data_IF_602748869333
#
_entry.id   IF_602748869333
#
_cell.length_a   1.000
_cell.length_b   1.000
_cell.length_c   1.000
_cell.angle_alpha   90.00
_cell.angle_beta   90.00
_cell.angle_gamma   90.00
#
_symmetry.space_group_name_H-M   'P 1'
#
loop_
_entity.id
_entity.type
_entity.pdbx_description
1 polymer ?
#
# COMPACT_ATOMS: atom_id res chain seq x y z
N UNK A 1 13.12 12.11 -10.87
CA UNK A 1 12.83 10.63 -10.78
C UNK A 1 12.02 10.05 -10.06
N UNK A 2 11.91 10.76 -8.54
CA UNK A 2 11.37 10.02 -7.21
C UNK A 2 9.48 9.88 -7.65
N UNK A 3 8.97 10.93 -8.07
CA UNK A 3 7.55 11.05 -8.15
C UNK A 3 6.45 9.97 -9.35
N UNK A 4 7.75 9.43 -10.06
CA UNK A 4 7.16 8.28 -11.03
C UNK A 4 7.16 6.95 -10.14
N UNK A 5 8.47 6.38 -9.54
CA UNK A 5 8.38 5.33 -8.33
C UNK A 5 6.91 5.66 -7.23
N UNK A 6 7.11 6.72 -6.62
CA UNK A 6 5.66 6.60 -6.16
C UNK A 6 4.45 6.23 -6.53
N UNK A 7 4.60 6.78 -7.47
CA UNK A 7 3.11 6.76 -8.15
C UNK A 7 3.07 5.03 -8.44
N UNK A 8 4.31 4.46 -8.78
CA UNK A 8 3.61 2.89 -8.85
C UNK A 8 3.44 2.24 -7.32
N UNK A 9 4.29 2.72 -6.10
CA UNK A 9 3.66 2.01 -5.31
C UNK A 9 2.32 2.41 -4.30
N UNK A 10 1.66 3.37 -4.87
CA UNK A 10 0.24 4.00 -4.77
C UNK A 10 -0.83 3.36 -5.55
N UNK A 11 -0.15 3.06 -6.91
CA UNK A 11 -0.82 1.78 -8.12
C UNK A 11 -0.89 0.27 -7.34
N UNK A 12 0.07 -0.26 -6.60
CA UNK A 12 0.27 -1.55 -6.40
C UNK A 12 -0.73 -1.80 -4.70
N UNK A 13 -0.72 -0.30 -4.04
CA UNK A 13 -1.33 -0.44 -3.22
C UNK A 13 -3.47 -0.52 -3.47
N UNK A 14 -3.29 0.39 -4.12
CA UNK A 14 -4.70 0.40 -5.09
C UNK A 14 -5.08 -0.86 -4.93
N UNK A 15 -4.22 -1.36 -5.80
CA UNK A 15 -4.98 -3.26 -6.64
C UNK A 15 -4.41 -4.17 -5.33
N UNK A 16 -3.98 -4.06 -4.20
CA UNK A 16 -3.97 -5.13 -2.87
C UNK A 16 -5.06 -4.66 -2.15
N UNK A 17 -5.82 -3.45 -2.06
CA UNK A 17 -6.88 -2.85 -0.97
C UNK A 17 -8.05 -3.47 -2.29
N UNK A 18 -7.90 -3.38 -3.36
CA UNK A 18 -9.20 -3.93 -4.51
C UNK A 18 -8.98 -5.52 -4.61
N UNK A 19 -8.46 -5.91 -4.31
CA UNK A 19 -8.40 -7.48 -4.03
C UNK A 19 -8.83 -8.22 -2.61
N UNK A 20 -8.72 -7.07 -1.64
CA UNK A 20 -9.47 -7.44 -0.31
C UNK A 20 -11.49 -7.44 -0.63
N UNK A 21 -12.18 -7.80 0.36
CA UNK A 21 -13.28 -7.98 0.26
C UNK A 21 -13.99 -7.14 0.55
N UNK A 22 -13.48 -6.01 0.60
CA UNK A 22 -13.91 -4.19 0.64
C UNK A 22 -13.98 -3.57 -0.71
N UNK A 23 -13.52 -4.34 -1.43
CA UNK A 23 -12.92 -3.28 -2.71
C UNK A 23 -12.19 -2.29 -2.34
N UNK A 24 -11.23 -1.67 -3.44
CA UNK A 24 -11.22 -0.57 -3.74
C UNK A 24 -10.85 -0.60 -5.10
N UNK A 25 -11.65 -0.05 -6.12
CA UNK A 25 -11.44 -0.05 -7.53
C UNK A 25 -11.05 0.82 -8.35
N UNK A 26 -10.09 0.93 -9.17
CA UNK A 26 -9.52 1.59 -9.82
C UNK A 26 -10.71 2.94 -10.73
N UNK A 27 -10.62 4.06 -10.41
CA UNK A 27 -11.56 5.20 -11.02
C UNK A 27 -10.58 5.70 -12.04
N UNK A 28 -11.79 6.24 -13.09
CA UNK A 28 -11.29 7.15 -14.43
C UNK A 28 -10.43 8.30 -14.00
N UNK A 29 -10.90 8.67 -12.72
CA UNK A 29 -10.80 9.96 -11.98
C UNK A 29 -9.51 10.35 -11.46
N UNK A 30 -9.14 8.47 -11.01
CA UNK A 30 -7.55 8.57 -10.15
C UNK A 30 -7.75 9.63 -9.02
N UNK A 31 -9.02 9.46 -8.12
CA UNK A 31 -9.45 9.85 -6.98
C UNK A 31 -8.69 9.13 -5.82
N UNK A 32 -8.50 7.32 -6.66
CA UNK A 32 -8.57 6.50 -5.58
C UNK A 32 -7.48 6.87 -5.02
N UNK A 33 -5.79 7.39 -5.96
CA UNK A 33 -4.39 7.14 -6.00
C UNK A 33 -4.74 8.91 -4.88
N UNK A 34 -5.65 9.76 -5.17
CA UNK A 34 -5.47 11.12 -4.54
C UNK A 34 -5.80 10.29 -3.04
N UNK A 35 -6.77 9.73 -2.58
CA UNK A 35 -7.04 9.10 -1.65
C UNK A 35 -5.78 8.92 -0.67
N UNK A 36 -5.03 7.67 -1.67
CA UNK A 36 -4.05 6.83 -0.63
C UNK A 36 -2.90 7.76 -0.47
N UNK A 37 -2.60 9.11 -1.33
CA UNK A 37 -1.52 9.84 -1.06
C UNK A 37 -1.83 10.66 0.03
N UNK A 38 -3.11 11.03 0.81
CA UNK A 38 -3.39 12.00 1.25
C UNK A 38 -3.04 11.05 3.14
N UNK A 39 -3.17 9.77 2.78
CA UNK A 39 -3.20 8.69 4.15
C UNK A 39 -2.49 8.43 4.21
N UNK A 40 -0.88 8.05 3.47
CA UNK A 40 0.39 7.33 3.26
C UNK A 40 0.99 8.19 2.78
N UNK A 41 2.26 8.03 3.52
CA UNK A 41 3.67 8.66 2.61
C UNK A 41 4.05 7.89 1.80
N UNK A 42 4.78 7.56 0.82
CA UNK A 42 5.76 6.13 0.02
C UNK A 42 5.78 5.29 1.07
N UNK A 43 6.64 5.82 1.65
CA UNK A 43 6.92 4.23 2.41
C UNK A 43 6.17 3.67 3.76
N UNK A 44 5.44 4.57 3.99
CA UNK A 44 3.82 3.54 4.56
C UNK A 44 2.80 3.14 3.52
N UNK A 45 3.26 3.41 2.13
CA UNK A 45 2.42 2.63 1.42
C UNK A 45 3.55 1.32 0.97
N UNK A 46 4.34 1.27 0.91
CA UNK A 46 5.02 -0.20 0.93
C UNK A 46 4.74 -1.02 2.18
N UNK A 47 4.94 -0.20 3.27
CA UNK A 47 4.80 -1.12 4.50
C UNK A 47 3.03 -1.66 4.56
N UNK A 48 2.45 -1.01 4.33
CA UNK A 48 0.63 -1.19 3.96
C UNK A 48 0.93 -2.62 3.04
N UNK A 49 1.85 -2.43 1.96
CA UNK A 49 1.43 -3.63 1.06
C UNK A 49 2.28 -5.15 1.66
N UNK A 50 2.85 -5.04 2.77
CA UNK A 50 3.16 -6.14 3.30
C UNK A 50 2.69 -6.68 4.47
N UNK A 51 1.29 -5.91 5.29
CA UNK A 51 0.78 -5.96 5.68
C UNK A 51 -0.71 -7.38 5.83
N UNK A 52 -1.13 -8.15 6.50
CA UNK A 52 -2.36 -9.19 6.52
C UNK A 52 -3.25 -8.37 6.40
N UNK A 53 -4.68 -8.68 6.20
CA UNK A 53 -6.07 -8.61 6.99
C UNK A 53 -6.08 -9.27 8.46
N UNK A 54 -5.21 -10.37 8.68
CA UNK A 54 -5.37 -10.84 9.88
C UNK A 54 -4.42 -9.96 10.81
N UNK A 55 -4.48 -9.24 11.97
CA UNK A 55 -3.80 -8.64 13.03
C UNK A 55 -2.47 -9.59 13.25
N UNK A 56 -1.12 -9.19 13.15
CA UNK A 56 0.35 -10.04 13.32
C UNK A 56 0.67 -9.47 14.59
N UNK A 57 1.36 -10.13 15.67
CA UNK A 57 1.87 -9.46 16.56
C UNK A 57 3.25 -8.45 15.55
N UNK A 58 4.00 -7.80 16.27
CA UNK A 58 4.65 -7.02 15.48
C UNK A 58 6.25 -7.39 15.78
N UNK A 59 6.58 -8.67 16.34
CA UNK A 59 7.51 -9.34 16.11
C UNK A 59 7.42 -10.40 15.44
N UNK A 60 6.08 -10.79 14.35
CA UNK A 60 6.11 -11.72 13.38
C UNK A 60 5.79 -11.07 12.46
N UNK A 61 5.86 -9.85 12.25
CA UNK A 61 6.31 -8.58 11.10
C UNK A 61 7.41 -8.49 11.25
N UNK A 62 8.40 -8.68 11.99
CA UNK A 62 9.89 -8.32 11.59
C UNK A 62 10.56 -9.22 10.79
N UNK A 63 10.30 -10.42 10.36
CA UNK A 63 10.70 -11.20 9.65
C UNK A 63 10.45 -11.09 7.48
N UNK A 64 9.45 -10.69 7.68
CA UNK A 64 9.04 -10.32 5.95
C UNK A 64 9.41 -8.53 6.17
N UNK A 65 9.84 -7.97 7.14
CA UNK A 65 10.18 -6.11 7.27
C UNK A 65 11.50 -6.27 6.92
N UNK A 66 12.23 -7.70 7.25
CA UNK A 66 13.75 -7.30 7.59
C UNK A 66 14.77 -6.99 5.98
N UNK A 67 13.77 -7.30 4.91
CA UNK A 67 14.36 -6.83 3.77
C UNK A 67 14.06 -5.89 2.73
N UNK A 68 13.47 -5.19 3.75
CA UNK A 68 12.92 -3.42 3.39
C UNK A 68 13.86 -2.48 3.73
N UNK A 69 14.26 -2.79 4.97
CA UNK A 69 16.05 -1.87 5.42
C UNK A 69 17.14 -2.83 5.09
#
# INVERSE_FOLDING_TARGET
MSAKNDDIVYRKLQKYLDSLPIDYPKTESGVEIRILKSFFTPQEAEIALKLKLIPQEAKALFRPFKKML
#
